data_IF_155241540136
#
_entry.id   IF_155241540136
#
_cell.length_a   1.000
_cell.length_b   1.000
_cell.length_c   1.000
_cell.angle_alpha   90.00
_cell.angle_beta   90.00
_cell.angle_gamma   90.00
#
_symmetry.space_group_name_H-M   'P 1'
#
loop_
_entity.id
_entity.type
_entity.pdbx_description
1 polymer ?
#
# COMPACT_ATOMS: atom_id res chain seq x y z
N UNK A 1 -12.52 6.94 4.31
CA UNK A 1 -12.28 6.77 5.57
C UNK A 1 -13.49 7.28 6.43
N UNK A 2 -14.04 7.87 5.92
CA UNK A 2 -15.47 8.41 6.70
C UNK A 2 -15.66 9.32 7.64
N UNK A 3 -14.81 10.39 7.25
CA UNK A 3 -14.69 11.55 7.73
C UNK A 3 -14.77 12.98 6.93
N UNK A 4 -15.77 13.02 6.57
CA UNK A 4 -16.16 14.28 5.71
C UNK A 4 -15.75 15.19 6.06
N UNK A 5 -15.27 15.95 7.45
CA UNK A 5 -15.01 17.13 8.21
C UNK A 5 -13.60 17.58 7.46
N UNK A 6 -12.39 16.70 7.42
CA UNK A 6 -11.10 17.05 6.99
C UNK A 6 -10.88 17.00 5.72
N UNK A 7 -12.17 17.88 4.45
CA UNK A 7 -12.75 18.28 3.54
C UNK A 7 -12.44 19.44 3.37
N UNK A 8 -12.53 19.86 4.84
CA UNK A 8 -12.90 21.76 5.59
C UNK A 8 -12.00 21.69 6.36
N UNK A 9 -11.26 20.62 7.55
CA UNK A 9 -10.92 21.23 8.27
C UNK A 9 -9.20 22.01 7.97
N UNK A 10 -9.29 23.12 8.76
CA UNK A 10 -7.78 23.85 8.12
C UNK A 10 -6.57 23.13 7.74
N UNK A 11 -6.68 22.02 9.12
CA UNK A 11 -4.96 21.45 8.86
C UNK A 11 -5.03 20.23 7.50
N UNK A 12 -6.30 20.40 6.93
CA UNK A 12 -6.00 19.14 6.06
C UNK A 12 -6.73 19.71 4.73
N UNK A 13 -6.93 20.57 4.52
CA UNK A 13 -8.04 21.09 3.45
C UNK A 13 -6.95 21.15 2.35
N UNK A 14 -6.14 22.03 2.45
CA UNK A 14 -5.08 21.72 1.27
C UNK A 14 -4.12 20.75 1.39
N UNK A 15 -3.33 20.65 0.01
CA UNK A 15 -1.77 19.84 0.24
C UNK A 15 -0.35 20.43 1.03
N UNK A 16 -0.77 21.62 0.86
CA UNK A 16 0.55 22.40 1.91
C UNK A 16 0.11 22.12 3.26
N UNK A 17 -0.95 21.90 3.33
CA UNK A 17 -1.55 21.83 4.87
C UNK A 17 -1.81 20.59 5.34
N UNK A 18 -2.07 19.79 4.48
CA UNK A 18 -1.61 17.98 4.95
C UNK A 18 -0.25 18.01 5.03
N UNK A 19 0.98 18.47 4.20
CA UNK A 19 2.47 18.54 4.44
C UNK A 19 2.74 18.93 6.17
N UNK A 20 2.26 19.81 6.25
CA UNK A 20 2.55 20.70 7.35
C UNK A 20 2.28 19.76 8.73
N UNK A 21 1.02 18.76 8.19
CA UNK A 21 0.09 18.35 9.28
C UNK A 21 -0.27 16.99 9.62
N UNK A 22 1.18 16.75 8.39
CA UNK A 22 1.74 15.14 7.91
C UNK A 22 1.55 14.22 9.06
N UNK A 23 2.22 14.82 10.52
CA UNK A 23 2.17 13.64 11.47
C UNK A 23 0.76 13.63 12.31
N UNK A 24 -0.21 15.01 12.57
CA UNK A 24 -1.41 14.29 12.90
C UNK A 24 -2.60 13.37 12.16
N UNK A 25 -2.42 13.73 10.92
CA UNK A 25 -2.94 13.17 9.67
C UNK A 25 -2.84 12.02 9.80
N UNK A 26 -1.28 11.77 9.63
CA UNK A 26 -1.13 9.90 10.09
C UNK A 26 -1.52 9.34 10.95
N UNK A 27 -1.61 9.74 12.19
CA UNK A 27 -1.97 9.23 13.31
C UNK A 27 -3.51 9.25 13.20
N UNK A 28 -3.69 10.07 12.84
CA UNK A 28 -5.60 10.03 12.81
C UNK A 28 -6.11 9.28 11.78
N UNK A 29 -5.31 8.76 10.70
CA UNK A 29 -5.72 7.96 9.52
C UNK A 29 -5.13 6.37 10.24
N UNK A 30 -4.40 6.30 10.84
CA UNK A 30 -3.40 4.97 11.62
C UNK A 30 -4.70 4.32 12.66
N UNK A 31 -5.68 5.42 12.97
CA UNK A 31 -6.15 5.04 14.23
C UNK A 31 -7.65 3.73 13.36
N UNK A 32 -8.18 4.81 12.43
CA UNK A 32 -8.92 4.44 11.49
C UNK A 32 -8.49 3.04 10.59
N UNK A 33 -7.42 2.88 9.88
CA UNK A 33 -7.09 2.15 9.44
C UNK A 33 -6.67 0.61 10.30
N UNK A 34 -6.81 0.75 11.67
CA UNK A 34 -6.68 -0.11 12.78
C UNK A 34 -8.03 -1.23 13.26
N UNK A 35 -8.88 -0.49 12.52
CA UNK A 35 -10.17 -1.11 13.28
C UNK A 35 -10.76 -2.42 11.76
N UNK A 36 -9.89 -2.43 10.91
CA UNK A 36 -10.66 -3.28 10.05
C UNK A 36 -9.47 -4.27 9.74
N UNK A 37 -9.67 -5.32 8.75
CA UNK A 37 -8.52 -5.83 8.10
C UNK A 37 -8.12 -5.37 7.28
N UNK A 38 -6.96 -5.99 7.01
CA UNK A 38 -6.42 -5.43 5.31
C UNK A 38 -6.96 -5.44 3.98
N UNK A 39 -7.93 -6.99 3.59
CA UNK A 39 -8.42 -7.30 2.61
C UNK A 39 -9.80 -6.32 3.06
N UNK A 40 -10.30 -5.97 4.12
CA UNK A 40 -11.86 -5.29 4.01
C UNK A 40 -11.22 -3.73 3.50
N UNK A 41 -9.90 -2.97 3.59
CA UNK A 41 -9.49 -1.64 3.66
C UNK A 41 -9.23 -1.78 1.92
N UNK A 42 -8.35 -3.18 1.39
CA UNK A 42 -8.28 -3.65 0.07
C UNK A 42 -9.58 -3.45 -0.80
N UNK A 43 -10.74 -3.91 -0.21
CA UNK A 43 -11.77 -4.24 -0.76
C UNK A 43 -12.36 -2.22 -1.49
N UNK A 44 -12.89 -2.22 -0.22
CA UNK A 44 -13.19 -0.67 0.21
C UNK A 44 -12.27 0.70 -0.46
N UNK A 45 -10.93 0.43 -0.62
CA UNK A 45 -10.46 1.45 -1.26
C UNK A 45 -10.24 0.95 -3.21
N UNK A 46 -10.26 0.08 -3.11
CA UNK A 46 -10.26 -0.35 -4.36
C UNK A 46 -12.14 0.02 -5.03
N UNK A 47 -13.28 -0.10 -4.15
CA UNK A 47 -14.03 0.36 -4.93
C UNK A 47 -14.54 1.81 -4.84
N UNK A 48 -13.73 2.42 -3.94
CA UNK A 48 -13.38 4.08 -3.83
C UNK A 48 -12.80 4.26 -5.33
N UNK A 49 -11.71 4.07 -5.96
CA UNK A 49 -10.67 4.05 -6.96
C UNK A 49 -9.71 4.39 -6.58
N UNK A 50 -9.44 4.40 -5.51
CA UNK A 50 -7.97 5.21 -4.82
C UNK A 50 -7.07 3.93 -4.70
N UNK A 51 -5.80 4.33 -5.41
CA UNK A 51 -4.93 3.38 -5.52
C UNK A 51 -4.17 2.70 -4.31
N UNK A 52 -4.32 1.54 -3.63
CA UNK A 52 -2.92 1.28 -3.13
C UNK A 52 -2.91 -0.94 -3.06
N UNK A 53 -2.23 -0.81 -2.25
CA UNK A 53 -1.31 -2.34 -2.39
C UNK A 53 -0.92 -2.72 -1.17
N UNK A 54 -1.49 -4.07 -0.83
CA UNK A 54 -1.36 -4.63 0.21
C UNK A 54 0.71 -4.97 0.27
N UNK A 55 0.84 -4.66 1.88
CA UNK A 55 2.31 -4.94 1.82
C UNK A 55 2.50 -6.72 2.01
N UNK A 56 3.41 -6.98 0.93
CA UNK A 56 3.23 -8.47 0.44
C UNK A 56 4.38 -9.00 1.92
N UNK A 57 4.82 -10.36 2.01
CA UNK A 57 5.47 -11.03 2.98
C UNK A 57 6.53 -11.58 1.64
N UNK A 58 7.70 -12.40 1.72
CA UNK A 58 8.60 -12.49 0.52
C UNK A 58 7.73 -13.89 0.16
N UNK A 59 6.89 -14.71 0.35
CA UNK A 59 6.77 -15.52 0.01
C UNK A 59 5.68 -15.52 -0.98
N UNK A 60 4.66 -13.97 -0.73
CA UNK A 60 3.53 -13.61 -1.59
C UNK A 60 4.68 -12.87 -2.90
N UNK A 61 5.51 -11.85 -2.80
CA UNK A 61 6.37 -11.67 -3.84
C UNK A 61 6.51 -12.61 -5.00
N UNK A 62 7.48 -13.92 -4.36
CA UNK A 62 7.83 -15.03 -4.87
C UNK A 62 6.50 -15.40 -6.04
N UNK A 63 5.74 -15.52 -5.19
CA UNK A 63 4.25 -15.98 -6.18
C UNK A 63 3.78 -15.34 -7.25
N UNK A 64 3.74 -14.30 -6.69
CA UNK A 64 3.25 -12.67 -7.81
C UNK A 64 2.92 -13.06 -9.16
N UNK A 65 1.62 -12.98 -9.42
CA UNK A 65 1.92 -12.75 -10.85
C UNK A 65 2.48 -11.76 -11.62
N UNK A 66 2.37 -10.62 -11.02
CA UNK A 66 3.83 -9.55 -11.75
C UNK A 66 4.24 -10.13 -12.13
N UNK A 67 5.41 -10.86 -10.61
CA UNK A 67 7.07 -11.19 -10.43
C UNK A 67 7.03 -12.33 -11.62
N UNK A 68 6.35 -13.48 -11.75
CA UNK A 68 6.23 -14.44 -12.88
C UNK A 68 5.93 -13.63 -14.41
N UNK A 69 4.93 -12.68 -14.14
CA UNK A 69 4.96 -12.15 -15.56
C UNK A 69 6.00 -11.03 -16.44
N UNK A 70 7.28 -10.49 -15.38
CA UNK A 70 8.04 -10.05 -15.55
C UNK A 70 9.52 -10.70 -15.40
N UNK A 71 9.43 -11.94 -15.48
CA UNK A 71 10.47 -12.96 -15.53
C UNK A 71 11.29 -12.85 -14.33
N UNK A 72 11.04 -12.27 -13.06
CA UNK A 72 12.20 -11.42 -12.20
C UNK A 72 13.14 -12.40 -11.49
N UNK A 73 12.27 -13.85 -11.19
CA UNK A 73 13.39 -14.44 -10.37
C UNK A 73 13.67 -15.52 -11.78
N UNK A 74 14.99 -15.48 -12.10
CA UNK A 74 15.55 -16.68 -12.81
C UNK A 74 16.51 -17.52 -12.24
N UNK A 75 16.85 -18.77 -12.69
CA UNK A 75 17.79 -20.24 -12.53
C UNK A 75 19.33 -19.45 -13.17
N UNK A 76 20.20 -19.47 -12.14
CA UNK A 76 21.60 -18.97 -12.69
C UNK A 76 21.86 -20.46 -13.18
N UNK A 77 22.58 -20.38 -14.32
CA UNK A 77 22.74 -21.78 -15.53
C UNK A 77 23.89 -22.29 -14.67
N UNK A 78 24.80 -21.33 -13.77
CA UNK A 78 25.88 -21.91 -13.06
C UNK A 78 25.70 -23.05 -11.79
N UNK A 79 24.66 -22.59 -10.40
CA UNK A 79 24.61 -22.73 -9.85
C UNK A 79 23.16 -23.53 -9.49
N UNK A 80 22.66 -23.72 -10.04
CA UNK A 80 20.98 -23.80 -9.48
C UNK A 80 20.25 -23.54 -8.98
N UNK A 81 20.81 -22.22 -8.68
CA UNK A 81 20.21 -21.60 -8.05
C UNK A 81 19.24 -20.22 -8.14
N UNK A 82 18.13 -20.10 -7.51
CA UNK A 82 17.04 -19.12 -8.71
C UNK A 82 17.45 -18.24 -7.79
N UNK A 83 17.48 -16.86 -8.22
CA UNK A 83 18.10 -15.14 -8.25
C UNK A 83 17.30 -14.40 -8.49
N UNK A 84 17.17 -13.09 -8.09
CA UNK A 84 16.27 -11.97 -8.76
C UNK A 84 17.34 -11.77 -9.70
N UNK A 85 17.05 -11.34 -10.92
CA UNK A 85 17.39 -11.09 -11.47
C UNK A 85 17.83 -9.74 -11.80
N UNK A 86 18.67 -8.36 -11.86
CA UNK A 86 19.24 -7.14 -12.11
C UNK A 86 19.54 -7.14 -13.48
#
# INVERSE_FOLDING_TARGET
LGVPEWKTDHRFASNPERVNNRKVLNESIQDIIARESRDDWIRRLDEGGVPNTPLQSLDQVVEHPQTKALGMLQKSPDSGMTLMGV
#
